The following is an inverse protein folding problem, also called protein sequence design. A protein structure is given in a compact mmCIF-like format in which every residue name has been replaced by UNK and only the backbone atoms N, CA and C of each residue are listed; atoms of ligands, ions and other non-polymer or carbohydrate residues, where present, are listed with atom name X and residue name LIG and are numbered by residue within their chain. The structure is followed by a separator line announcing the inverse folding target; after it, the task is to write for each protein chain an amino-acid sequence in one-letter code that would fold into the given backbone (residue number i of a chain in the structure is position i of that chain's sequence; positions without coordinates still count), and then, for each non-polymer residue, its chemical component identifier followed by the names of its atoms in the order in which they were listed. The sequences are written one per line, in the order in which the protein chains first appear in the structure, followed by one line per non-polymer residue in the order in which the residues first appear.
data_IF_641427845650
#
_entry.id   IF_641427845650
#
_cell.length_a   1.000
_cell.length_b   1.000
_cell.length_c   1.000
_cell.angle_alpha   90.00
_cell.angle_beta   90.00
_cell.angle_gamma   90.00
#
_symmetry.space_group_name_H-M   'P 1'
#
loop_
_entity.id
_entity.type
_entity.pdbx_description
1 polymer ?
#
# COMPACT_ATOMS: atom_id res chain seq x y z
N UNK A 1 2.66 6.12 36.69
CA UNK A 1 1.73 6.74 35.74
C UNK A 1 1.51 5.94 34.21
N UNK A 2 0.54 5.83 34.47
CA UNK A 2 -0.31 4.57 32.75
C UNK A 2 0.10 5.51 31.55
N UNK A 3 1.31 4.87 31.01
CA UNK A 3 1.36 4.87 29.47
C UNK A 3 0.13 5.43 29.23
N UNK A 4 0.19 6.44 27.86
CA UNK A 4 -0.75 6.59 26.88
C UNK A 4 -0.38 5.80 26.12
N UNK A 5 -1.18 4.59 26.14
CA UNK A 5 -1.45 4.13 24.38
C UNK A 5 -1.66 4.65 23.68
N UNK A 6 -0.85 5.76 22.76
CA UNK A 6 -1.41 6.44 21.19
C UNK A 6 -1.24 5.57 20.57
N UNK A 7 -2.19 5.05 20.46
CA UNK A 7 -2.19 4.42 18.91
C UNK A 7 -1.76 4.89 17.72
N UNK A 8 -0.14 4.98 17.06
CA UNK A 8 0.14 6.04 16.15
C UNK A 8 -1.41 6.30 15.44
N UNK A 9 -1.63 7.54 15.50
CA UNK A 9 -2.58 8.11 13.72
C UNK A 9 -1.47 7.84 13.33
N UNK A 10 -1.76 6.78 11.84
CA UNK A 10 -1.32 6.57 10.90
C UNK A 10 -0.98 7.66 9.94
N UNK A 11 0.25 8.61 9.80
CA UNK A 11 0.36 9.74 9.07
C UNK A 11 -0.43 9.70 7.48
N UNK A 12 -1.11 10.25 7.39
CA UNK A 12 -1.97 10.21 5.98
C UNK A 12 -1.09 10.08 4.52
N UNK A 13 -0.20 10.69 4.66
CA UNK A 13 1.05 10.51 3.44
C UNK A 13 2.12 9.19 3.29
N UNK A 14 2.21 8.23 4.55
CA UNK A 14 2.36 7.14 4.75
C UNK A 14 1.85 6.28 4.14
N UNK A 15 2.31 4.95 2.89
CA UNK A 15 1.97 4.56 2.26
C UNK A 15 1.96 3.21 3.11
N UNK A 16 0.38 2.39 3.27
CA UNK A 16 0.52 1.14 4.75
C UNK A 16 0.26 0.34 3.88
N UNK A 17 0.33 -0.85 4.31
CA UNK A 17 -0.74 -2.28 3.74
C UNK A 17 -2.04 -2.29 3.71
N UNK A 18 -2.75 -2.45 2.83
CA UNK A 18 -4.23 -2.64 2.30
C UNK A 18 -4.48 -1.20 1.71
N UNK A 19 -3.60 -0.15 1.65
CA UNK A 19 -3.76 1.24 0.96
C UNK A 19 -3.95 0.75 -0.45
N UNK A 20 -4.93 1.50 -1.29
CA UNK A 20 -4.64 1.20 -2.92
C UNK A 20 -3.94 2.17 -3.16
N UNK A 21 -3.08 1.84 -4.24
CA UNK A 21 -1.98 2.36 -4.82
C UNK A 21 -1.78 2.60 -6.66
N UNK A 22 -1.00 3.45 -7.35
CA UNK A 22 -0.77 3.36 -8.86
C UNK A 22 0.85 3.27 -8.72
N UNK A 23 1.31 2.95 -9.43
CA UNK A 23 3.09 2.60 -9.86
C UNK A 23 3.58 2.25 -11.49
N UNK A 24 4.49 2.62 -11.76
CA UNK A 24 4.31 2.79 -13.39
C UNK A 24 5.28 0.91 -13.13
N UNK A 25 4.75 0.53 -13.76
CA UNK A 25 5.69 -1.30 -13.43
C UNK A 25 7.25 -0.90 -14.63
N UNK A 26 8.24 -2.29 -14.68
CA UNK A 26 9.53 -2.12 -15.73
C UNK A 26 8.74 -1.62 -16.88
N UNK A 27 7.94 -2.06 -17.63
CA UNK A 27 7.77 -1.46 -19.25
C UNK A 27 7.49 -0.11 -19.76
N UNK A 28 7.39 0.40 -18.04
CA UNK A 28 6.20 1.77 -18.35
C UNK A 28 4.83 2.14 -17.92
N UNK A 29 4.07 1.00 -18.00
CA UNK A 29 2.73 0.98 -18.26
C UNK A 29 2.25 1.28 -16.64
N UNK A 30 1.21 1.96 -16.88
CA UNK A 30 0.68 2.50 -15.09
C UNK A 30 -0.48 1.14 -14.50
N UNK A 31 0.29 0.84 -13.50
CA UNK A 31 -1.00 -0.09 -12.63
C UNK A 31 -1.38 0.29 -11.22
N UNK A 32 -2.45 -0.21 -11.11
CA UNK A 32 -3.48 0.06 -9.94
C UNK A 32 -2.84 -1.32 -9.22
N UNK A 33 -2.88 -1.38 -8.16
CA UNK A 33 -2.93 -2.44 -6.91
C UNK A 33 -3.14 -1.42 -5.21
N UNK A 34 -3.44 -2.94 -4.23
CA UNK A 34 -3.14 -2.86 -3.25
C UNK A 34 -1.91 -3.29 -2.14
N UNK A 35 -1.41 -2.47 -1.65
CA UNK A 35 -0.17 -2.83 -1.01
C UNK A 35 -0.18 -3.62 -0.13
N UNK A 36 0.57 -4.69 0.17
CA UNK A 36 0.25 -5.97 0.86
C UNK A 36 1.69 -5.63 1.95
N UNK A 37 2.60 -5.49 1.57
CA UNK A 37 3.34 -5.21 2.93
C UNK A 37 4.71 -4.28 2.32
N UNK A 38 5.29 -3.45 3.30
CA UNK A 38 6.08 -2.13 3.23
C UNK A 38 7.17 -2.46 3.93
N UNK A 39 8.21 -1.85 3.30
CA UNK A 39 9.35 -2.34 3.67
C UNK A 39 10.15 -1.03 3.82
N UNK A 40 11.28 -1.40 4.63
CA UNK A 40 12.12 -0.42 5.48
C UNK A 40 12.92 0.66 4.45
N UNK A 41 13.37 -0.14 2.88
CA UNK A 41 13.92 -0.13 2.30
C UNK A 41 12.73 1.07 1.48
N UNK A 42 12.01 1.29 1.41
CA UNK A 42 11.28 2.39 1.34
C UNK A 42 10.42 1.86 0.08
N UNK A 43 10.45 0.67 -0.47
CA UNK A 43 9.43 -0.03 -1.54
C UNK A 43 8.31 -0.73 -1.12
N UNK A 44 7.62 -1.04 -1.52
CA UNK A 44 6.45 -1.99 -1.07
C UNK A 44 5.81 -2.99 -2.22
N UNK A 45 5.45 -4.06 -1.75
CA UNK A 45 4.81 -5.24 -2.81
C UNK A 45 3.42 -4.91 -2.66
N UNK A 46 3.16 -4.81 -4.17
CA UNK A 46 1.61 -4.60 -4.25
C UNK A 46 0.71 -5.62 -4.84
N UNK A 47 -0.14 -6.04 -4.75
CA UNK A 47 -1.02 -6.68 -5.46
C UNK A 47 -2.09 -5.78 -6.25
N UNK A 48 -1.69 -6.63 -8.01
CA UNK A 48 -1.95 -5.77 -8.52
C UNK A 48 -3.88 -5.90 -8.89
N UNK A 49 -3.96 -5.25 -9.46
CA UNK A 49 -5.91 -5.43 -9.53
C UNK A 49 -6.03 -5.96 -10.94
N UNK A 50 -6.93 -7.13 -11.37
CA UNK A 50 -7.13 -7.44 -12.51
C UNK A 50 -6.52 -8.27 -13.17
N UNK A 51 -5.40 -9.23 -12.64
CA UNK A 51 -4.69 -9.77 -12.95
C UNK A 51 -5.80 -11.43 -12.42
N UNK A 52 -5.67 -12.31 -12.76
CA UNK A 52 -6.12 -13.77 -12.85
C UNK A 52 -6.44 -14.19 -11.19
N UNK A 53 -7.65 -13.85 -10.91
CA UNK A 53 -8.03 -14.16 -9.19
C UNK A 53 -7.19 -15.41 -8.89
N UNK A 54 -7.20 -16.54 -9.43
CA UNK A 54 -6.40 -17.46 -9.27
C UNK A 54 -5.02 -17.54 -9.08
N UNK A 55 -4.37 -16.78 -9.84
CA UNK A 55 -2.48 -15.89 -9.82
C UNK A 55 -2.29 -14.93 -9.28
N UNK A 56 -2.80 -13.94 -8.44
CA UNK A 56 -2.42 -12.88 -8.00
C UNK A 56 -1.32 -12.79 -8.04
N UNK A 57 -0.65 -11.48 -8.68
CA UNK A 57 1.09 -11.93 -9.05
C UNK A 57 1.27 -10.25 -8.18
N UNK A 58 2.01 -10.45 -7.63
CA UNK A 58 2.58 -9.72 -6.88
C UNK A 58 3.88 -8.79 -7.30
N UNK A 59 3.93 -7.52 -7.82
CA UNK A 59 4.89 -6.60 -7.89
C UNK A 59 5.76 -5.65 -7.32
N UNK A 60 6.88 -5.73 -7.04
CA UNK A 60 7.67 -4.60 -6.35
C UNK A 60 7.46 -2.49 -6.61
N UNK A 61 7.19 -2.15 -6.67
CA UNK A 61 7.04 -1.00 -6.67
C UNK A 61 7.92 -0.19 -5.50
N UNK A 62 9.12 0.67 -6.20
CA UNK A 62 9.89 1.62 -5.84
C UNK A 62 9.06 2.62 -4.79
N UNK A 63 9.50 3.49 -3.79
CA UNK A 63 9.53 5.21 -3.18
C UNK A 63 9.05 5.53 -3.85
N UNK A 64 9.56 6.02 -4.86
CA UNK A 64 10.51 7.25 -6.41
C UNK A 64 8.82 6.86 -7.37
N UNK A 65 8.32 5.61 -7.24
CA UNK A 65 7.38 5.34 -8.47
C UNK A 65 5.97 4.83 -8.15
N UNK A 66 5.43 5.19 -6.99
CA UNK A 66 4.45 4.77 -6.40
C UNK A 66 3.52 6.04 -5.85
N UNK A 67 2.34 6.33 -6.12
CA UNK A 67 1.54 7.29 -5.81
C UNK A 67 0.36 6.72 -4.56
N UNK A 68 0.28 7.02 -3.59
CA UNK A 68 -1.09 6.50 -3.17
C UNK A 68 -2.33 6.91 -3.47
N UNK A 69 -3.01 6.26 -3.95
CA UNK A 69 -4.82 6.51 -4.52
C UNK A 69 -5.90 6.54 -3.47
N UNK A 70 -5.80 6.15 -2.42
CA UNK A 70 -6.55 5.84 -1.26
C UNK A 70 -5.96 5.09 -0.41
N UNK A 71 -6.93 5.55 0.59
CA UNK A 71 -6.24 4.97 2.21
C UNK A 71 -6.84 4.02 1.80
N UNK A 72 -6.53 2.88 3.04
CA UNK A 72 -7.64 1.62 3.58
C UNK A 72 -8.30 2.14 4.53
N UNK A 73 -9.86 1.99 4.20
CA UNK A 73 -10.78 3.19 5.48
C UNK A 73 -10.93 1.76 6.52
N UNK A 74 -10.14 1.85 7.42
CA UNK A 74 -11.33 0.98 8.65
C UNK A 74 -11.82 1.68 9.07
N UNK A 75 -13.00 1.39 8.55
CA UNK A 75 -14.23 1.41 9.72
C UNK A 75 -14.33 0.84 11.32
N UNK A 76 -13.76 1.97 12.05
CA UNK A 76 -13.89 1.18 13.53
C UNK A 76 -15.58 1.77 13.71
N UNK A 77 -15.98 -0.02 13.56
CA UNK A 77 -17.74 0.04 14.51
C UNK A 77 -17.22 0.22 15.44
N UNK A 78 -18.72 1.59 16.23
CA UNK A 78 -18.61 2.05 17.15
C UNK A 78 -19.56 1.39 18.08
#
# INVERSE_FOLDING_TARGET
MRGVNSTPNPDPNVIAAGDKVAFANQSGELREGYVESVYESGGCEVVVSGWNPYEPRVIWAGADTIVLVSKRTVSTVR
#
